data_IF_010458763960
#
_entry.id   IF_010458763960
#
_cell.length_a   1.000
_cell.length_b   1.000
_cell.length_c   1.000
_cell.angle_alpha   90.00
_cell.angle_beta   90.00
_cell.angle_gamma   90.00
#
_symmetry.space_group_name_H-M   'P 1'
#
loop_
_entity.id
_entity.type
_entity.pdbx_description
1 polymer ?
#
# COMPACT_ATOMS: atom_id res chain seq x y z
N UNK A 1 -12.31 50.11 1.84
CA UNK A 1 -12.27 49.06 2.41
C UNK A 1 -11.25 48.09 1.30
N UNK A 2 -9.97 48.10 2.32
CA UNK A 2 -8.83 47.09 1.52
C UNK A 2 -8.73 45.95 2.17
N UNK A 3 -9.93 44.85 0.94
CA UNK A 3 -9.73 43.24 1.31
C UNK A 3 -8.76 42.70 1.67
N UNK A 4 -8.39 42.56 3.00
CA UNK A 4 -7.28 41.93 3.35
C UNK A 4 -6.50 40.85 2.64
N UNK A 5 -6.03 41.39 1.93
CA UNK A 5 -5.05 40.46 0.44
C UNK A 5 -4.62 39.09 0.94
N UNK A 6 -4.01 39.47 2.80
CA UNK A 6 -3.48 38.10 3.31
C UNK A 6 -4.45 37.57 3.88
N UNK A 7 -5.84 38.14 4.09
CA UNK A 7 -6.68 36.82 4.74
C UNK A 7 -7.16 35.22 3.44
N UNK A 8 -7.26 36.31 2.19
CA UNK A 8 -7.35 35.53 0.92
C UNK A 8 -6.44 34.42 0.94
N UNK A 9 -5.42 34.77 0.68
CA UNK A 9 -3.54 34.10 0.23
C UNK A 9 -3.62 33.06 1.55
N UNK A 10 -4.07 33.67 3.06
CA UNK A 10 -4.33 32.48 3.96
C UNK A 10 -5.28 31.31 3.47
N UNK A 11 -6.23 31.86 3.18
CA UNK A 11 -7.35 30.91 2.49
C UNK A 11 -7.02 29.74 1.69
N UNK A 12 -6.32 30.57 0.92
CA UNK A 12 -5.71 29.69 -0.53
C UNK A 12 -4.89 28.36 0.04
N UNK A 13 -4.17 28.79 0.82
CA UNK A 13 -2.56 28.26 1.20
C UNK A 13 -3.54 26.91 2.34
N UNK A 14 -4.65 27.33 3.10
CA UNK A 14 -5.69 26.27 4.29
C UNK A 14 -6.11 25.38 3.06
N UNK A 15 -6.33 25.84 2.11
CA UNK A 15 -7.53 24.57 1.66
C UNK A 15 -6.45 24.02 0.43
N UNK A 16 -4.84 24.41 0.13
CA UNK A 16 -4.32 23.25 -0.58
C UNK A 16 -3.72 22.56 0.66
N UNK A 17 -3.19 22.80 2.14
CA UNK A 17 -3.36 22.11 2.77
C UNK A 17 -4.31 21.09 2.98
N UNK A 18 -5.89 21.06 3.56
CA UNK A 18 -6.44 20.21 3.59
C UNK A 18 -6.87 19.28 2.50
N UNK A 19 -6.47 19.75 0.85
CA UNK A 19 -6.16 18.46 -0.41
C UNK A 19 -4.74 17.73 0.29
N UNK A 20 -3.63 18.09 0.60
CA UNK A 20 -2.92 17.59 1.04
C UNK A 20 -3.08 16.45 2.24
N UNK A 21 -3.70 16.68 3.31
CA UNK A 21 -4.20 15.75 3.86
C UNK A 21 -4.94 15.06 3.60
N UNK A 22 -6.40 15.44 2.62
CA UNK A 22 -7.70 13.86 1.94
C UNK A 22 -6.64 13.21 1.13
N UNK A 23 -5.54 13.46 0.25
CA UNK A 23 -4.55 12.85 -0.42
C UNK A 23 -3.65 11.81 0.73
N UNK A 24 -3.18 12.33 1.69
CA UNK A 24 -2.36 11.40 2.87
C UNK A 24 -3.35 10.15 3.26
N UNK A 25 -4.41 10.71 3.72
CA UNK A 25 -5.81 9.75 4.13
C UNK A 25 -6.22 8.49 2.86
N UNK A 26 -6.60 9.09 1.65
CA UNK A 26 -6.48 8.34 0.32
C UNK A 26 -5.34 7.38 0.35
N UNK A 27 -3.83 7.54 0.45
CA UNK A 27 -2.90 6.76 0.24
C UNK A 27 -2.79 5.71 1.22
N UNK A 28 -3.43 6.26 2.60
CA UNK A 28 -3.17 5.41 3.72
C UNK A 28 -4.15 4.35 3.36
N UNK A 29 -5.74 4.84 3.09
CA UNK A 29 -6.81 3.58 2.61
C UNK A 29 -6.22 2.62 1.62
N UNK A 30 -5.51 3.27 0.62
CA UNK A 30 -4.99 2.40 -0.21
C UNK A 30 -3.76 1.10 -0.11
N UNK A 31 -3.06 1.81 0.39
CA UNK A 31 -2.20 1.14 0.87
C UNK A 31 -2.95 -0.31 2.41
N UNK A 32 -4.01 0.16 2.78
CA UNK A 32 -4.38 -0.91 4.04
C UNK A 32 -5.20 -1.53 2.75
N UNK A 33 -6.02 -1.29 1.82
CA UNK A 33 -6.32 -2.20 0.71
C UNK A 33 -5.44 -3.03 0.06
N UNK A 34 -4.31 -2.44 -0.41
CA UNK A 34 -3.29 -3.40 -1.68
C UNK A 34 -2.95 -4.27 -0.60
N UNK A 35 -2.46 -4.35 0.68
CA UNK A 35 -1.75 -4.92 1.42
C UNK A 35 -3.02 -6.24 2.29
N UNK A 36 -4.40 -5.43 2.49
CA UNK A 36 -5.30 -6.99 2.53
C UNK A 36 -5.62 -7.88 0.90
N UNK A 37 -5.26 -7.22 0.13
CA UNK A 37 -5.03 -7.75 -1.22
C UNK A 37 -4.11 -8.95 -1.45
N UNK A 38 -3.13 -8.65 -1.04
CA UNK A 38 -1.69 -9.32 -0.87
C UNK A 38 -1.81 -10.56 0.06
N UNK A 39 -2.03 -10.30 1.41
CA UNK A 39 -2.80 -11.24 2.40
C UNK A 39 -3.60 -12.29 2.05
N UNK A 40 -4.36 -11.59 1.19
CA UNK A 40 -5.65 -13.02 0.82
C UNK A 40 -5.05 -13.24 -0.31
N UNK A 41 -4.64 -12.71 -1.20
CA UNK A 41 -3.39 -13.82 -2.67
C UNK A 41 -2.25 -15.21 -1.96
N UNK A 42 -2.04 -15.07 -1.31
CA UNK A 42 -0.60 -15.66 -0.09
C UNK A 42 -1.74 -16.91 0.38
N UNK A 43 -2.97 -16.54 1.41
CA UNK A 43 -3.88 -17.41 1.96
C UNK A 43 -4.59 -18.20 0.63
N UNK A 44 -4.90 -18.04 -0.23
CA UNK A 44 -5.20 -18.52 -1.32
C UNK A 44 -4.52 -19.57 -2.19
N UNK A 45 -3.26 -18.81 -2.31
CA UNK A 45 -1.87 -19.91 -2.44
C UNK A 45 -1.39 -20.97 -1.82
N UNK A 46 -1.84 -20.92 -0.72
CA UNK A 46 -1.82 -21.98 1.08
C UNK A 46 -2.88 -22.64 0.79
N UNK A 47 -3.35 -22.06 0.38
CA UNK A 47 -4.94 -23.17 0.78
C UNK A 47 -4.85 -24.18 -0.68
N UNK A 48 -4.77 -23.34 -2.03
CA UNK A 48 -4.53 -24.03 -3.19
C UNK A 48 -3.72 -25.81 -3.25
N UNK A 49 -2.49 -25.21 -2.48
CA UNK A 49 -1.63 -26.17 -2.51
C UNK A 49 -2.58 -27.21 -1.45
N UNK A 50 -3.13 -26.74 0.07
CA UNK A 50 -3.15 -27.91 0.99
C UNK A 50 -4.13 -28.60 0.25
N UNK A 51 -5.09 -27.84 -0.68
CA UNK A 51 -6.05 -28.95 -1.60
C UNK A 51 -5.85 -29.75 -1.89
N UNK A 52 -4.53 -29.58 -3.21
CA UNK A 52 -3.94 -30.17 -3.90
C UNK A 52 -3.45 -31.76 -3.13
N UNK A 53 -2.92 -31.42 -2.10
CA UNK A 53 -2.22 -32.23 -1.40
C UNK A 53 -3.43 -33.36 -0.84
N UNK A 54 -4.34 -32.79 -0.39
CA UNK A 54 -5.65 -33.74 0.22
C UNK A 54 -5.83 -34.25 -1.07
N UNK A 55 -5.81 -34.12 -2.02
CA UNK A 55 -6.39 -34.77 -3.32
C UNK A 55 -5.50 -36.04 -3.42
N UNK A 56 -4.22 -35.97 -3.49
CA UNK A 56 -3.15 -36.59 -4.23
C UNK A 56 -3.08 -37.48 -2.63
N UNK A 57 -2.84 -37.37 -1.53
CA UNK A 57 -2.93 -38.51 -0.41
C UNK A 57 -3.65 -39.43 -0.55
N UNK A 58 -5.34 -39.07 -1.27
CA UNK A 58 -6.32 -40.16 -1.53
C UNK A 58 -5.73 -40.74 -2.68
N UNK A 59 -4.57 -40.42 -3.54
CA UNK A 59 -4.71 -41.47 -4.74
C UNK A 59 -2.94 -42.05 -4.91
N UNK A 60 -2.53 -42.81 -4.36
CA UNK A 60 -1.60 -43.91 -4.80
C UNK A 60 -0.22 -43.26 -4.61
N UNK A 61 0.70 -44.18 -4.34
CA UNK A 61 2.10 -44.03 -4.37
C UNK A 61 2.69 -43.54 -5.64
N UNK A 62 2.27 -43.24 -6.38
CA UNK A 62 2.70 -42.54 -7.87
C UNK A 62 4.08 -41.64 -7.59
N UNK A 63 5.08 -41.99 -8.27
CA UNK A 63 6.09 -41.02 -8.59
C UNK A 63 6.56 -39.86 -9.53
N UNK A 64 4.99 -39.88 -10.31
CA UNK A 64 4.99 -38.74 -10.73
C UNK A 64 4.18 -38.09 -10.20
N UNK A 65 2.97 -38.42 -9.32
CA UNK A 65 2.05 -37.49 -8.70
C UNK A 65 3.46 -36.83 -7.42
N UNK A 66 3.93 -37.36 -6.82
CA UNK A 66 5.32 -36.81 -5.79
C UNK A 66 6.05 -36.05 -6.47
N UNK A 67 6.34 -35.79 -7.36
CA UNK A 67 6.77 -34.80 -8.60
C UNK A 67 6.10 -33.71 -8.74
N UNK A 68 4.97 -34.12 -9.22
CA UNK A 68 4.01 -32.98 -9.34
C UNK A 68 3.85 -31.90 -7.99
N UNK A 69 3.91 -32.29 -7.27
CA UNK A 69 3.13 -31.78 -5.70
C UNK A 69 4.32 -31.27 -5.39
N UNK A 70 5.63 -31.62 -5.22
CA UNK A 70 6.80 -30.77 -5.29
C UNK A 70 7.26 -29.80 -6.37
N UNK A 71 6.95 -29.56 -7.32
CA UNK A 71 6.80 -28.76 -8.51
C UNK A 71 6.03 -27.25 -7.67
N UNK A 72 4.89 -27.95 -7.27
CA UNK A 72 3.42 -27.67 -6.56
C UNK A 72 3.97 -25.95 -5.74
N UNK A 73 4.46 -26.72 -4.14
CA UNK A 73 5.02 -26.26 -3.07
C UNK A 73 6.50 -25.37 -3.78
N UNK A 74 7.22 -25.91 -4.80
CA UNK A 74 7.98 -24.78 -5.20
C UNK A 74 7.37 -23.20 -5.98
N UNK A 75 6.49 -23.82 -6.75
CA UNK A 75 5.56 -22.53 -7.18
C UNK A 75 5.20 -21.55 -6.43
N UNK A 76 4.76 -22.66 -5.24
CA UNK A 76 3.75 -21.61 -4.36
C UNK A 76 4.69 -20.72 -3.46
N UNK A 77 5.97 -21.81 -2.73
CA UNK A 77 6.76 -20.82 -2.08
C UNK A 77 7.36 -19.68 -3.03
N UNK A 78 7.90 -19.77 -4.23
CA UNK A 78 7.84 -18.81 -5.40
C UNK A 78 7.45 -17.32 -5.00
N UNK A 79 5.61 -17.47 -5.50
CA UNK A 79 4.57 -16.50 -5.11
C UNK A 79 4.67 -16.23 -3.86
N UNK A 80 5.24 -16.65 -2.64
CA UNK A 80 4.33 -16.16 -1.18
C UNK A 80 6.37 -15.28 -0.97
N UNK A 81 7.23 -15.56 -1.59
CA UNK A 81 8.35 -14.85 -2.11
C UNK A 81 8.12 -13.62 -2.90
N UNK A 82 7.41 -13.67 -3.73
CA UNK A 82 7.17 -12.37 -4.55
C UNK A 82 5.89 -11.11 -3.73
N UNK A 83 5.43 -12.06 -3.40
CA UNK A 83 3.94 -11.24 -2.20
C UNK A 83 5.29 -10.22 -0.91
N UNK A 84 6.15 -11.12 -0.80
CA UNK A 84 6.63 -10.36 1.08
C UNK A 84 7.50 -9.37 -0.17
N UNK A 85 8.32 -9.50 -1.24
CA UNK A 85 9.39 -8.33 -2.11
C UNK A 85 7.97 -7.44 -2.79
N UNK A 86 6.75 -7.34 -3.41
CA UNK A 86 5.91 -6.32 -3.93
C UNK A 86 5.59 -5.98 -2.27
N UNK A 87 5.42 -6.52 -0.76
CA UNK A 87 4.75 -5.45 0.05
C UNK A 87 5.91 -4.54 0.47
N UNK A 88 7.30 -5.10 0.59
CA UNK A 88 8.59 -4.42 1.02
C UNK A 88 8.34 -3.35 -0.14
N UNK A 89 8.52 -3.27 -1.36
CA UNK A 89 8.61 -1.94 -2.31
C UNK A 89 7.47 -1.23 -2.56
N UNK A 90 6.03 -1.60 -1.70
CA UNK A 90 4.95 -0.16 -1.95
C UNK A 90 5.36 0.09 -0.96
N UNK A 91 5.82 -0.69 0.49
CA UNK A 91 5.93 0.18 1.57
C UNK A 91 6.89 1.09 1.48
N UNK A 92 8.15 0.68 0.87
CA UNK A 92 8.57 2.08 0.30
C UNK A 92 8.87 3.34 -0.74
N UNK A 93 7.77 2.30 -1.52
CA UNK A 93 7.05 3.08 -2.25
C UNK A 93 6.21 4.09 -1.51
N UNK A 94 5.52 3.90 -0.66
CA UNK A 94 4.12 4.86 0.16
C UNK A 94 4.62 5.46 1.40
N UNK A 95 5.93 5.05 1.94
CA UNK A 95 6.62 6.20 2.86
C UNK A 95 7.56 7.26 1.84
N UNK A 96 7.91 7.18 0.60
CA UNK A 96 8.35 8.36 -0.16
C UNK A 96 6.95 9.28 -0.57
N UNK A 97 6.35 8.72 -1.01
CA UNK A 97 5.40 9.73 -1.24
C UNK A 97 4.56 10.34 -0.16
N UNK A 98 4.60 9.90 0.85
CA UNK A 98 3.75 10.16 2.37
C UNK A 98 4.99 11.22 2.79
N UNK A 99 6.25 10.99 2.40
CA UNK A 99 7.03 11.84 3.19
C UNK A 99 7.30 13.09 2.51
N UNK A 100 6.91 12.68 0.85
CA UNK A 100 6.56 14.08 0.25
C UNK A 100 5.45 15.15 0.09
N UNK A 101 4.29 14.49 0.44
CA UNK A 101 2.89 15.28 0.74
C UNK A 101 2.96 15.88 2.11
N UNK A 102 3.72 14.88 3.10
CA UNK A 102 4.13 15.61 4.71
C UNK A 102 4.79 17.27 4.54
N UNK A 103 6.53 17.05 3.37
CA UNK A 103 6.96 17.89 3.58
C UNK A 103 6.49 19.25 2.64
N UNK A 104 5.80 19.10 1.75
CA UNK A 104 4.71 20.16 0.85
C UNK A 104 3.58 20.89 1.94
N UNK A 105 3.08 20.08 2.99
CA UNK A 105 2.01 20.30 4.34
C UNK A 105 2.70 21.20 4.92
N UNK A 106 4.15 20.54 5.27
CA UNK A 106 5.30 21.52 6.20
C UNK A 106 5.07 22.63 5.30
N UNK A 107 5.48 23.33 4.08
CA UNK A 107 5.88 24.01 3.36
C UNK A 107 4.71 25.20 3.17
N UNK A 108 3.62 24.72 2.96
CA UNK A 108 1.73 25.46 3.29
C UNK A 108 1.91 26.37 4.44
N UNK A 109 2.32 25.37 5.13
CA UNK A 109 1.93 25.98 7.04
C UNK A 109 2.86 26.98 6.96
N UNK A 110 3.85 26.72 6.97
CA UNK A 110 5.17 27.79 6.79
C UNK A 110 4.62 28.89 5.94
N UNK A 111 4.29 28.61 4.97
CA UNK A 111 4.14 29.90 3.66
C UNK A 111 2.58 30.80 4.41
N UNK A 112 1.73 30.07 4.85
CA UNK A 112 0.67 30.29 5.16
C UNK A 112 1.06 31.17 6.49
N UNK A 113 1.45 30.78 7.53
CA UNK A 113 2.04 31.35 8.86
C UNK A 113 3.10 32.69 8.47
N UNK A 114 3.90 33.34 7.67
CA UNK A 114 4.23 33.81 7.50
C UNK A 114 3.47 35.05 6.81
N UNK A 115 2.22 34.44 6.38
CA UNK A 115 1.91 36.48 6.33
C UNK A 115 0.84 36.85 7.28
N UNK A 116 0.88 38.22 7.43
CA UNK A 116 0.45 39.61 8.52
C UNK A 116 -0.60 39.43 8.23
N UNK A 117 -1.23 39.70 9.90
CA UNK A 117 -2.62 39.50 10.42
C UNK A 117 -2.55 41.03 10.34
N UNK A 118 -3.37 41.45 9.26
CA UNK A 118 -3.84 42.89 9.32
C UNK A 118 -5.20 43.11 10.08
#
# INVERSE_FOLDING_TARGET
MVKDKSSDERYVYSQQILAREQQMDELTSQKQSIFQLLDNLDLENRRWVYRMQGLTESEVSDVGVQRQMEEMRGKSDYISRLIDHDREDLTHAFSRSMNALEDTRLQLHRERNSLPWA
#
